data_IF_320011444549
#
_entry.id   IF_320011444549
#
_cell.length_a   1.000
_cell.length_b   1.000
_cell.length_c   1.000
_cell.angle_alpha   90.00
_cell.angle_beta   90.00
_cell.angle_gamma   90.00
#
_symmetry.space_group_name_H-M   'P 1'
#
loop_
_entity.id
_entity.type
_entity.pdbx_description
1 polymer ?
#
# COMPACT_ATOMS: atom_id res chain seq x y z
N UNK A 1 -5.16 19.75 -17.76
CA UNK A 1 -5.56 18.51 -18.16
C UNK A 1 -4.87 17.77 -19.57
N UNK A 2 -3.74 16.80 -19.50
CA UNK A 2 -3.10 16.83 -20.80
C UNK A 2 -2.53 14.93 -21.08
N UNK A 3 -2.83 13.96 -19.85
CA UNK A 3 -2.46 12.79 -19.45
C UNK A 3 -3.83 12.00 -20.84
N UNK A 4 -2.99 11.26 -21.41
CA UNK A 4 -3.40 10.37 -22.47
C UNK A 4 -3.48 8.70 -22.25
N UNK A 5 -4.18 7.93 -22.46
CA UNK A 5 -5.78 8.43 -23.63
C UNK A 5 -5.89 9.56 -21.91
N UNK A 6 -7.17 10.29 -22.59
CA UNK A 6 -7.57 11.43 -21.79
C UNK A 6 -8.67 10.79 -20.43
N UNK A 7 -8.95 11.33 -19.58
CA UNK A 7 -9.50 10.25 -18.55
C UNK A 7 -10.84 10.87 -18.38
N UNK A 8 -12.45 10.34 -18.18
CA UNK A 8 -12.64 10.94 -17.43
C UNK A 8 -12.81 11.51 -16.40
N UNK A 9 -13.19 12.59 -15.99
CA UNK A 9 -13.13 13.49 -14.33
C UNK A 9 -13.88 13.28 -13.83
N UNK A 10 -13.99 12.79 -12.22
CA UNK A 10 -15.22 13.33 -11.39
C UNK A 10 -14.65 14.03 -10.07
N UNK A 11 -15.36 14.98 -9.95
CA UNK A 11 -15.13 16.19 -8.57
C UNK A 11 -15.65 15.79 -7.41
N UNK A 12 -15.24 15.24 -5.99
CA UNK A 12 -16.26 15.31 -4.97
C UNK A 12 -16.12 16.19 -4.01
N UNK A 13 -16.92 16.44 -3.78
CA UNK A 13 -16.49 17.65 -2.33
C UNK A 13 -17.56 19.34 -3.17
N UNK A 14 -17.54 20.17 -2.01
CA UNK A 14 -18.15 20.97 -2.25
C UNK A 14 -17.24 22.52 -1.62
N UNK A 15 -16.04 22.75 -1.61
CA UNK A 15 -15.47 23.29 -1.70
C UNK A 15 -15.73 24.39 -3.26
N UNK A 16 -15.61 25.83 -2.36
CA UNK A 16 -14.91 27.16 -3.09
C UNK A 16 -14.59 26.37 -4.34
N UNK A 17 -15.65 26.91 -5.70
CA UNK A 17 -15.68 27.31 -7.13
C UNK A 17 -15.47 26.02 -7.39
N UNK A 18 -15.17 24.91 -6.90
CA UNK A 18 -15.46 23.31 -7.64
C UNK A 18 -16.07 23.13 -8.73
N UNK A 19 -17.28 23.08 -7.76
CA UNK A 19 -18.60 23.55 -9.39
C UNK A 19 -18.51 24.14 -10.57
N UNK A 20 -18.50 25.47 -10.00
CA UNK A 20 -17.59 26.08 -11.52
C UNK A 20 -17.22 25.60 -12.19
N UNK A 21 -15.73 25.28 -11.87
CA UNK A 21 -14.63 24.71 -12.34
C UNK A 21 -15.30 23.05 -13.16
N UNK A 22 -15.96 22.48 -12.50
CA UNK A 22 -16.54 21.42 -13.10
C UNK A 22 -17.61 21.60 -14.43
N UNK A 23 -17.91 22.39 -13.95
CA UNK A 23 -18.88 22.99 -15.06
C UNK A 23 -18.53 23.50 -16.04
N UNK A 24 -17.36 24.55 -16.18
CA UNK A 24 -16.44 24.95 -17.36
C UNK A 24 -16.09 23.83 -18.03
N UNK A 25 -15.24 22.77 -17.55
CA UNK A 25 -14.68 21.75 -17.97
C UNK A 25 -15.05 20.31 -18.53
N UNK A 26 -16.34 20.65 -18.84
CA UNK A 26 -17.28 19.57 -18.43
C UNK A 26 -17.08 18.11 -17.65
N UNK A 27 -16.71 18.43 -16.26
CA UNK A 27 -16.19 17.26 -15.04
C UNK A 27 -17.82 16.82 -14.82
N UNK A 28 -17.81 15.49 -14.12
CA UNK A 28 -18.81 15.23 -12.98
C UNK A 28 -18.07 15.91 -11.98
N UNK A 29 -19.99 16.07 -11.20
CA UNK A 29 -19.47 16.73 -9.78
C UNK A 29 -20.25 16.22 -9.04
N UNK A 30 -19.92 15.60 -7.49
CA UNK A 30 -20.46 15.20 -6.73
C UNK A 30 -20.59 15.81 -5.27
N UNK A 31 -21.12 17.09 -5.18
CA UNK A 31 -20.93 17.95 -4.28
C UNK A 31 -21.00 17.34 -2.66
N UNK A 32 -22.08 16.43 -2.71
CA UNK A 32 -22.23 16.04 -1.37
C UNK A 32 -21.55 14.59 -0.76
N UNK A 33 -20.47 14.28 -0.58
CA UNK A 33 -20.22 13.50 0.41
C UNK A 33 -20.57 13.52 1.91
N UNK A 34 -20.47 12.45 2.43
CA UNK A 34 -20.93 11.93 3.82
C UNK A 34 -19.77 12.80 4.87
N UNK A 35 -19.84 13.49 5.79
CA UNK A 35 -19.23 14.10 6.88
C UNK A 35 -19.32 13.27 8.34
N UNK A 36 -18.16 13.07 8.96
CA UNK A 36 -18.77 12.79 10.34
C UNK A 36 -18.60 14.26 10.86
N UNK A 37 -19.46 14.27 12.55
CA UNK A 37 -19.70 15.33 13.25
C UNK A 37 -18.99 16.34 13.65
N UNK A 38 -17.51 16.49 13.21
CA UNK A 38 -16.50 17.69 12.92
C UNK A 38 -16.71 18.02 11.69
N UNK A 39 -17.36 17.58 10.51
CA UNK A 39 -17.56 18.14 9.43
C UNK A 39 -16.61 17.37 8.15
N UNK A 40 -15.66 16.69 8.87
CA UNK A 40 -14.30 15.96 7.93
C UNK A 40 -15.11 14.80 7.02
N UNK A 41 -14.92 14.96 5.58
CA UNK A 41 -15.34 14.03 4.65
C UNK A 41 -15.22 12.54 5.64
N UNK A 42 -15.85 11.49 5.04
CA UNK A 42 -15.90 10.10 5.11
C UNK A 42 -15.61 9.51 3.77
N UNK A 43 -14.20 8.19 3.93
CA UNK A 43 -13.27 7.76 2.94
C UNK A 43 -14.55 6.85 1.95
N UNK A 44 -15.87 6.17 2.83
CA UNK A 44 -16.12 5.13 2.25
C UNK A 44 -17.47 5.39 1.27
N UNK A 45 -18.06 6.72 1.65
CA UNK A 45 -18.97 7.30 0.77
C UNK A 45 -18.43 7.92 -0.20
N UNK A 46 -17.24 8.54 -0.44
CA UNK A 46 -16.29 9.43 -1.12
C UNK A 46 -16.12 7.66 -2.19
N UNK A 47 -15.60 7.08 -1.78
CA UNK A 47 -15.55 5.64 -2.74
C UNK A 47 -16.22 5.02 -3.67
N UNK A 48 -17.27 4.81 -2.25
CA UNK A 48 -18.88 4.29 -3.26
C UNK A 48 -19.37 5.10 -4.22
N UNK A 49 -19.40 6.56 -3.82
CA UNK A 49 -20.24 7.64 -4.97
C UNK A 49 -19.54 7.52 -6.16
N UNK A 50 -18.01 7.91 -5.99
CA UNK A 50 -17.09 7.84 -7.16
C UNK A 50 -16.83 6.53 -7.63
N UNK A 51 -16.97 5.51 -7.58
CA UNK A 51 -17.22 4.37 -7.88
C UNK A 51 -18.51 3.91 -8.47
N UNK A 52 -19.74 4.44 -8.53
CA UNK A 52 -20.59 4.38 -9.14
C UNK A 52 -21.14 5.14 -9.87
N UNK A 53 -20.72 6.69 -9.87
CA UNK A 53 -20.55 7.79 -10.66
C UNK A 53 -19.54 7.51 -12.07
N UNK A 54 -18.13 6.77 -11.86
CA UNK A 54 -17.54 6.14 -12.92
C UNK A 54 -18.18 5.43 -13.77
N UNK A 55 -17.89 6.09 -15.17
CA UNK A 55 -18.15 4.94 -16.46
C UNK A 55 -17.09 3.91 -17.13
N UNK A 56 -16.20 3.97 -16.47
CA UNK A 56 -14.44 2.85 -16.77
C UNK A 56 -14.49 2.01 -15.23
N UNK A 57 -14.22 0.58 -15.75
CA UNK A 57 -13.85 -0.41 -14.34
C UNK A 57 -12.48 0.01 -13.93
N UNK A 58 -11.85 0.93 -14.33
CA UNK A 58 -10.39 1.53 -13.66
C UNK A 58 -10.63 3.06 -12.87
N UNK A 59 -10.79 2.89 -11.81
CA UNK A 59 -10.42 4.10 -11.04
C UNK A 59 -8.67 4.55 -10.65
N UNK A 60 -8.95 6.24 -10.56
CA UNK A 60 -7.56 6.43 -9.99
C UNK A 60 -7.88 7.57 -8.58
N UNK A 61 -7.89 7.30 -7.58
CA UNK A 61 -8.18 8.35 -6.37
C UNK A 61 -6.64 9.18 -6.78
N UNK A 62 -6.89 10.51 -6.64
CA UNK A 62 -5.70 11.48 -6.22
C UNK A 62 -5.98 12.85 -5.95
N UNK A 63 -4.91 12.84 -4.91
CA UNK A 63 -5.28 14.50 -4.22
C UNK A 63 -5.19 15.76 -5.25
N UNK A 64 -6.08 16.44 -5.12
CA UNK A 64 -5.86 17.58 -5.81
C UNK A 64 -4.72 18.76 -6.19
N UNK A 65 -3.94 18.52 -4.81
CA UNK A 65 -2.37 18.98 -5.00
C UNK A 65 -1.36 18.53 -6.04
N UNK A 66 -1.93 17.10 -6.47
CA UNK A 66 -0.73 16.19 -7.25
C UNK A 66 -0.94 16.77 -8.69
N UNK A 67 0.29 16.91 -9.09
CA UNK A 67 0.36 16.59 -10.23
C UNK A 67 1.08 15.48 -11.11
N UNK A 68 0.35 15.13 -12.28
CA UNK A 68 0.67 13.77 -12.47
C UNK A 68 1.25 14.14 -14.24
N UNK A 69 2.48 13.46 -14.30
CA UNK A 69 3.26 13.53 -15.90
C UNK A 69 2.34 12.36 -17.02
N UNK A 70 2.50 12.20 -18.21
CA UNK A 70 2.36 11.22 -18.96
C UNK A 70 2.87 10.09 -18.78
N UNK A 71 4.17 9.63 -17.80
CA UNK A 71 4.15 8.27 -17.48
C UNK A 71 2.96 7.65 -16.75
N UNK A 72 2.73 7.98 -16.01
CA UNK A 72 1.31 7.89 -15.31
C UNK A 72 0.51 6.62 -16.03
N UNK A 73 0.44 7.45 -17.10
CA UNK A 73 -0.58 6.46 -18.43
C UNK A 73 -0.28 5.40 -18.89
N UNK A 74 1.31 5.72 -19.02
CA UNK A 74 1.98 4.25 -20.02
C UNK A 74 2.25 3.64 -18.39
N UNK A 75 2.82 3.63 -17.40
CA UNK A 75 2.60 2.65 -15.87
C UNK A 75 1.27 2.07 -15.81
N UNK A 76 0.12 2.98 -15.85
CA UNK A 76 -1.56 2.50 -15.36
C UNK A 76 -1.85 1.30 -16.91
N UNK A 77 -1.36 1.40 -17.82
CA UNK A 77 -2.04 0.17 -18.73
C UNK A 77 -0.98 -1.12 -18.68
N UNK A 78 0.23 -0.55 -18.49
CA UNK A 78 1.49 -1.58 -17.72
C UNK A 78 0.65 -2.61 -16.77
N UNK A 79 0.22 -2.24 -16.00
CA UNK A 79 -0.21 -2.56 -14.50
C UNK A 79 -1.96 -3.46 -15.02
N UNK A 80 -2.76 -2.40 -15.77
CA UNK A 80 -3.70 -2.98 -16.19
C UNK A 80 -3.90 -4.37 -17.16
N UNK A 81 -2.60 -4.14 -18.03
CA UNK A 81 -2.60 -5.56 -19.05
C UNK A 81 -1.79 -6.81 -18.39
N UNK A 82 -1.06 -6.95 -17.40
CA UNK A 82 -0.42 -7.85 -16.41
C UNK A 82 -1.38 -8.11 -15.38
N UNK A 83 -2.34 -7.32 -14.64
CA UNK A 83 -3.55 -8.38 -13.69
C UNK A 83 -4.46 -7.97 -13.71
N UNK A 84 -5.79 -8.71 -13.20
CA UNK A 84 -7.10 -8.76 -13.40
C UNK A 84 -7.66 -7.97 -12.51
N UNK A 85 -6.97 -7.68 -11.16
CA UNK A 85 -7.17 -7.17 -10.31
C UNK A 85 -6.31 -6.31 -9.36
N UNK A 86 -6.11 -5.39 -8.84
CA UNK A 86 -4.61 -4.52 -8.72
C UNK A 86 -4.81 -3.16 -7.63
N UNK A 87 -3.99 -2.71 -6.90
CA UNK A 87 -3.74 -2.18 -6.58
C UNK A 87 -2.29 -1.16 -7.46
N UNK A 88 -2.11 0.11 -7.67
CA UNK A 88 -0.87 0.72 -8.10
C UNK A 88 -1.11 2.06 -7.20
N UNK A 89 0.72 2.17 -6.55
CA UNK A 89 0.49 3.19 -5.81
C UNK A 89 1.90 3.64 -6.23
N UNK A 90 2.58 4.88 -5.46
CA UNK A 90 3.70 5.51 -5.85
C UNK A 90 3.85 6.66 -4.85
N UNK A 91 5.07 6.81 -4.67
CA UNK A 91 5.44 8.23 -4.00
C UNK A 91 6.18 9.11 -4.77
N UNK A 92 5.32 10.33 -4.45
CA UNK A 92 6.00 11.62 -4.42
C UNK A 92 7.16 12.59 -4.31
N UNK A 93 7.22 13.20 -5.47
CA UNK A 93 8.11 14.56 -5.47
C UNK A 93 7.30 15.67 -4.61
N UNK A 94 8.15 16.23 -3.87
CA UNK A 94 7.50 17.32 -3.01
C UNK A 94 8.14 18.48 -3.93
N UNK A 95 7.20 19.56 -4.25
CA UNK A 95 7.75 21.05 -4.91
C UNK A 95 7.21 22.26 -4.49
N UNK A 96 8.18 23.11 -4.06
CA UNK A 96 7.60 24.22 -3.92
C UNK A 96 7.07 24.77 -5.22
N UNK A 97 5.59 25.11 -4.99
CA UNK A 97 5.20 25.84 -6.64
C UNK A 97 4.98 27.47 -6.01
N UNK A 98 5.94 28.49 -6.18
CA UNK A 98 5.58 30.15 -6.51
C UNK A 98 4.78 30.92 -7.35
N UNK A 99 4.97 29.58 -8.24
CA UNK A 99 4.30 30.62 -10.10
C UNK A 99 3.56 29.33 -10.94
N UNK A 100 2.36 29.72 -11.73
CA UNK A 100 1.23 29.21 -12.57
C UNK A 100 2.13 28.58 -13.35
N UNK A 101 2.00 26.99 -13.38
CA UNK A 101 2.33 25.81 -15.19
C UNK A 101 1.32 26.91 -16.17
N UNK A 102 2.00 27.18 -16.91
CA UNK A 102 1.75 28.06 -18.30
C UNK A 102 2.01 26.26 -18.93
N UNK A 103 0.49 25.59 -19.02
CA UNK A 103 0.34 23.92 -19.59
C UNK A 103 0.03 24.16 -21.23
N UNK A 104 -0.33 25.40 -22.10
CA UNK A 104 0.24 25.64 -23.36
C UNK A 104 1.23 26.08 -23.99
N UNK A 105 2.44 26.19 -23.27
CA UNK A 105 3.50 26.09 -24.21
C UNK A 105 4.29 24.35 -24.13
N UNK A 106 4.67 24.18 -25.28
CA UNK A 106 5.01 22.53 -25.31
C UNK A 106 5.85 22.00 -24.26
N UNK A 107 6.96 22.38 -24.19
CA UNK A 107 7.81 22.11 -23.31
C UNK A 107 7.54 22.12 -21.78
N UNK A 108 6.25 22.39 -21.67
CA UNK A 108 6.13 23.05 -20.21
C UNK A 108 6.27 21.56 -19.04
N UNK A 109 6.00 20.11 -19.10
CA UNK A 109 6.39 19.04 -18.41
C UNK A 109 7.63 18.76 -18.79
N UNK A 110 8.49 18.84 -19.68
CA UNK A 110 9.83 18.33 -19.79
C UNK A 110 10.81 19.86 -18.75
N UNK A 111 9.98 21.17 -18.69
CA UNK A 111 10.75 22.04 -17.87
C UNK A 111 10.67 21.62 -16.06
N UNK A 112 9.01 21.38 -16.15
CA UNK A 112 8.83 20.94 -15.27
C UNK A 112 9.69 19.44 -14.16
N UNK A 113 9.78 18.97 -14.77
CA UNK A 113 10.48 17.34 -14.46
C UNK A 113 11.79 17.97 -13.84
N UNK A 114 12.92 18.96 -15.29
CA UNK A 114 14.15 19.25 -15.21
C UNK A 114 14.34 20.23 -13.94
N UNK A 115 13.16 20.74 -13.61
CA UNK A 115 12.58 21.52 -11.74
C UNK A 115 12.75 20.76 -10.71
N UNK A 116 11.81 19.33 -11.06
CA UNK A 116 11.99 18.32 -10.45
C UNK A 116 13.38 17.71 -9.67
N UNK A 117 13.48 17.49 -10.97
CA UNK A 117 15.37 17.02 -10.23
C UNK A 117 16.51 18.22 -10.13
N UNK A 118 15.63 19.23 -9.65
CA UNK A 118 16.69 20.46 -9.42
C UNK A 118 16.43 20.25 -7.93
N UNK A 119 15.41 20.67 -7.58
CA UNK A 119 14.59 21.19 -6.69
C UNK A 119 13.19 20.08 -5.66
N UNK A 120 13.29 19.55 -5.95
CA UNK A 120 12.09 18.81 -5.67
C UNK A 120 12.68 17.78 -4.82
N UNK A 121 11.98 17.51 -3.42
CA UNK A 121 12.28 16.12 -2.50
C UNK A 121 11.65 15.14 -2.80
N UNK A 122 12.31 13.86 -3.04
CA UNK A 122 11.83 12.41 -3.12
C UNK A 122 11.18 11.93 -1.69
N UNK A 123 9.67 12.06 -1.82
CA UNK A 123 9.22 11.96 -0.33
C UNK A 123 9.51 10.43 0.05
N UNK A 124 9.70 9.88 1.46
CA UNK A 124 9.92 8.26 1.95
C UNK A 124 8.44 8.05 1.40
N UNK A 125 8.33 6.15 1.57
CA UNK A 125 7.27 5.47 0.93
C UNK A 125 5.72 5.79 1.50
N UNK A 126 5.80 6.26 2.96
CA UNK A 126 4.54 7.03 3.28
C UNK A 126 3.69 7.98 2.65
N UNK A 127 4.53 8.95 1.41
CA UNK A 127 3.80 9.77 0.67
C UNK A 127 3.13 9.85 -0.61
N UNK A 128 1.42 8.77 0.02
CA UNK A 128 0.85 7.93 -1.21
C UNK A 128 -0.58 8.88 -1.13
N UNK A 129 0.13 9.75 -2.22
CA UNK A 129 -1.42 10.72 -2.75
C UNK A 129 -2.09 10.12 -3.94
N UNK A 130 -1.88 9.08 -4.48
CA UNK A 130 -2.95 8.55 -5.43
C UNK A 130 -3.03 6.78 -5.07
N UNK A 131 -3.82 6.64 -5.43
CA UNK A 131 -4.51 5.30 -5.51
C UNK A 131 -5.15 4.38 -6.58
N UNK A 132 -4.09 3.84 -7.73
CA UNK A 132 -5.19 3.46 -9.08
C UNK A 132 -5.38 2.05 -8.41
N UNK A 133 -6.73 1.59 -9.08
CA UNK A 133 -7.10 0.72 -8.64
C UNK A 133 -8.04 0.27 -10.05
N UNK A 134 -9.29 -1.24 -9.89
CA UNK A 134 -10.15 -1.70 -10.53
C UNK A 134 -11.04 -1.74 -9.10
N UNK A 135 -12.04 -1.34 -9.68
CA UNK A 135 -13.86 -1.25 -8.98
C UNK A 135 -13.93 -2.54 -7.88
N UNK A 136 -14.28 -2.05 -6.74
CA UNK A 136 -14.86 -3.13 -5.81
C UNK A 136 -13.29 -3.98 -5.19
N UNK A 137 -11.90 -3.40 -5.37
CA UNK A 137 -10.94 -3.76 -4.69
C UNK A 137 -11.21 -4.10 -3.29
N UNK A 138 -11.49 -3.54 -2.69
CA UNK A 138 -12.11 -3.41 -1.26
C UNK A 138 -13.77 -3.81 -0.93
N UNK A 139 -13.91 -4.62 -0.48
CA UNK A 139 -15.28 -5.38 -0.34
C UNK A 139 -16.03 -3.92 0.46
N UNK A 140 -15.35 -3.58 1.44
CA UNK A 140 -16.01 -2.62 2.14
C UNK A 140 -14.48 -1.86 2.82
N UNK A 141 -14.89 -0.01 2.95
CA UNK A 141 -14.00 0.68 3.21
C UNK A 141 -14.69 1.49 4.64
N UNK A 142 -14.24 1.40 5.69
CA UNK A 142 -14.38 1.71 7.09
C UNK A 142 -14.95 3.47 6.74
N UNK A 143 -16.15 3.77 7.28
CA UNK A 143 -15.97 5.56 7.38
C UNK A 143 -14.28 6.27 8.17
N UNK A 144 -13.41 6.00 7.64
CA UNK A 144 -12.52 7.20 7.64
C UNK A 144 -12.49 8.50 7.58
N UNK A 145 -12.17 9.44 8.30
CA UNK A 145 -11.80 10.67 8.00
C UNK A 145 -10.64 10.98 7.18
N UNK A 146 -11.12 11.26 6.46
CA UNK A 146 -9.83 11.86 5.44
C UNK A 146 -9.23 12.80 5.36
N UNK A 147 -7.95 13.12 4.91
CA UNK A 147 -6.74 14.20 6.16
C UNK A 147 -6.56 13.62 7.31
N UNK A 148 -6.61 13.16 7.90
CA UNK A 148 -5.93 12.44 8.85
C UNK A 148 -5.48 11.51 8.65
N UNK A 149 -4.71 10.15 10.16
CA UNK A 149 -3.90 9.11 9.67
C UNK A 149 -4.41 7.83 9.74
N UNK A 150 -3.98 6.96 9.24
CA UNK A 150 -4.18 5.70 8.60
C UNK A 150 -5.07 5.29 7.60
N UNK A 151 -5.87 6.25 7.03
CA UNK A 151 -6.68 5.86 5.71
C UNK A 151 -5.77 5.61 4.77
N UNK A 152 -4.93 6.28 4.34
CA UNK A 152 -3.62 5.86 3.71
C UNK A 152 -3.34 4.56 3.05
N UNK A 153 -2.65 4.22 4.81
CA UNK A 153 -1.91 3.04 5.33
C UNK A 153 -2.91 1.62 5.06
N UNK A 154 -4.24 2.41 5.18
CA UNK A 154 -5.63 1.30 5.54
C UNK A 154 -5.83 0.86 3.92
N UNK A 155 -5.80 1.84 2.94
CA UNK A 155 -5.98 1.58 1.40
C UNK A 155 -5.22 0.65 0.68
N UNK A 156 -3.30 0.55 1.08
CA UNK A 156 -2.35 -0.28 0.75
C UNK A 156 -2.77 -1.75 1.88
N UNK A 157 -2.67 -1.46 2.87
CA UNK A 157 -2.42 -3.05 3.86
C UNK A 157 -3.85 -3.76 3.75
N UNK A 158 -4.91 -3.45 3.48
CA UNK A 158 -6.38 -4.15 3.18
C UNK A 158 -6.13 -5.04 1.41
N UNK A 159 -5.70 -4.60 0.58
CA UNK A 159 -5.29 -5.42 -0.75
C UNK A 159 -4.08 -6.76 -0.42
N UNK A 160 -3.13 -5.88 0.09
CA UNK A 160 -2.16 -6.56 0.51
C UNK A 160 -2.67 -8.29 1.40
N UNK A 161 -3.73 -7.51 2.80
CA UNK A 161 -4.02 -9.08 3.51
C UNK A 161 -4.59 -9.63 2.63
N UNK A 162 -5.49 -9.38 1.67
CA UNK A 162 -6.42 -10.01 0.76
C UNK A 162 -5.28 -10.62 -0.43
N UNK A 163 -4.15 -10.96 -0.59
CA UNK A 163 -3.46 -11.31 -1.51
C UNK A 163 -3.80 -11.00 -2.94
N UNK A 164 -3.50 -9.53 -2.96
CA UNK A 164 -4.17 -8.90 -3.92
C UNK A 164 -2.84 -7.97 -4.80
N UNK A 165 -3.03 -7.83 -5.99
CA UNK A 165 -1.36 -7.64 -6.97
C UNK A 165 -1.39 -6.17 -6.10
N UNK A 166 -0.34 -5.46 -5.49
CA UNK A 166 -0.03 -4.19 -5.23
C UNK A 166 0.86 -3.98 -6.17
N UNK A 167 1.51 -3.01 -6.70
CA UNK A 167 2.11 -2.41 -7.33
C UNK A 167 2.43 -1.04 -6.70
N UNK A 168 4.32 -0.93 -6.76
CA UNK A 168 5.06 0.06 -6.54
C UNK A 168 5.41 0.78 -7.62
N UNK A 169 4.86 1.72 -8.21
CA UNK A 169 5.49 2.70 -9.47
C UNK A 169 6.27 3.34 -9.42
N UNK A 170 7.10 4.00 -8.14
CA UNK A 170 7.44 5.01 -7.99
C UNK A 170 9.00 5.22 -8.68
N UNK A 171 9.27 4.06 -9.20
CA UNK A 171 10.51 3.70 -10.07
C UNK A 171 9.71 4.22 -11.72
N UNK A 172 9.04 4.43 -11.86
CA UNK A 172 8.64 4.66 -13.46
C UNK A 172 7.34 5.68 -13.59
N UNK A 173 7.03 6.57 -12.71
CA UNK A 173 5.59 7.45 -12.64
C UNK A 173 6.34 8.44 -12.02
N UNK A 174 6.03 9.82 -12.43
CA UNK A 174 6.35 11.01 -11.83
C UNK A 174 4.91 11.81 -11.24
N UNK A 175 4.97 11.49 -9.92
CA UNK A 175 4.02 12.34 -9.22
C UNK A 175 4.42 13.59 -8.91
N UNK A 176 3.83 14.61 -8.71
CA UNK A 176 4.51 16.26 -8.09
C UNK A 176 3.66 16.55 -6.92
N UNK A 177 3.37 16.60 -5.52
CA UNK A 177 3.14 17.19 -4.88
C UNK A 177 2.99 19.04 -4.64
N UNK A 178 2.68 19.50 -5.21
CA UNK A 178 2.51 21.00 -4.74
C UNK A 178 2.59 21.61 -3.45
N UNK A 179 3.51 21.78 -2.80
CA UNK A 179 3.52 22.33 -1.18
C UNK A 179 3.16 23.36 -0.85
N UNK A 180 1.54 22.87 0.13
CA UNK A 180 0.95 23.78 0.65
C UNK A 180 1.38 24.40 2.22
N UNK A 181 0.67 25.05 3.06
CA UNK A 181 0.26 25.59 4.24
C UNK A 181 -0.58 24.14 4.35
N UNK A 182 -0.56 23.80 5.93
CA UNK A 182 -1.38 23.04 6.17
C UNK A 182 -2.52 23.88 7.07
N UNK A 183 -2.97 25.02 7.04
CA UNK A 183 -3.65 25.92 7.43
C UNK A 183 -5.47 25.93 7.59
N UNK A 184 -5.49 25.03 6.69
CA UNK A 184 -7.08 24.35 6.75
C UNK A 184 -7.00 23.29 7.45
N UNK A 185 -6.29 22.55 8.35
CA UNK A 185 -6.43 22.13 9.15
C UNK A 185 -6.34 22.32 10.96
N UNK A 186 -7.18 22.62 11.89
CA UNK A 186 -7.72 23.47 13.04
C UNK A 186 -6.18 22.88 13.69
N UNK A 187 -5.15 23.46 14.09
CA UNK A 187 -3.55 23.20 14.79
C UNK A 187 -3.12 22.91 13.51
N UNK A 188 -2.80 23.01 12.10
CA UNK A 188 -1.74 22.77 11.53
C UNK A 188 -1.58 21.15 11.41
N UNK A 189 0.08 21.03 11.12
CA UNK A 189 0.55 19.39 11.27
C UNK A 189 -0.07 18.87 12.73
N UNK A 190 -0.08 19.69 13.81
CA UNK A 190 -0.37 18.69 15.04
C UNK A 190 -1.64 18.29 15.48
N UNK A 191 -2.88 19.35 14.76
CA UNK A 191 -3.95 19.00 14.86
C UNK A 191 -4.42 17.86 13.77
N UNK A 192 -3.16 17.70 12.73
CA UNK A 192 -3.89 16.60 11.89
C UNK A 192 -2.94 15.05 12.70
N UNK A 193 -2.08 15.17 13.41
CA UNK A 193 -0.99 14.01 13.87
C UNK A 193 -1.51 13.75 15.23
N UNK A 194 -2.73 14.46 16.23
CA UNK A 194 -2.78 14.23 17.66
C UNK A 194 -4.59 14.91 17.78
N UNK A 195 -5.13 14.41 17.16
CA UNK A 195 -6.74 14.89 17.14
C UNK A 195 -7.90 13.09 17.61
N UNK A 196 -9.14 13.61 17.79
CA UNK A 196 -9.81 12.52 17.94
C UNK A 196 -10.28 11.73 16.76
N UNK A 197 -10.31 12.31 15.77
CA UNK A 197 -10.72 12.05 14.59
C UNK A 197 -9.24 10.67 13.58
N UNK A 198 -8.32 10.87 14.40
CA UNK A 198 -7.18 10.24 14.40
C UNK A 198 -7.00 8.79 15.38
N UNK A 199 -7.45 8.90 16.39
CA UNK A 199 -7.97 7.62 17.49
C UNK A 199 -9.25 7.18 16.87
N UNK A 200 -10.06 7.57 16.11
CA UNK A 200 -11.26 6.78 15.40
C UNK A 200 -10.95 6.14 14.33
N UNK A 201 -10.06 6.78 13.51
CA UNK A 201 -9.38 5.84 12.17
C UNK A 201 -8.73 5.09 12.80
N UNK A 202 -7.97 4.67 13.73
CA UNK A 202 -7.28 3.49 14.35
C UNK A 202 -8.46 2.82 15.04
N UNK A 203 -9.60 2.78 15.98
CA UNK A 203 -10.62 2.55 16.15
C UNK A 203 -11.44 1.40 14.97
N UNK A 204 -11.63 2.22 14.08
CA UNK A 204 -12.39 2.04 12.68
C UNK A 204 -11.15 0.47 12.06
N UNK A 205 -10.24 1.26 12.39
CA UNK A 205 -9.08 -0.17 11.84
C UNK A 205 -9.04 -1.06 12.64
N UNK A 206 -9.76 -1.28 13.98
CA UNK A 206 -9.82 -2.78 14.60
C UNK A 206 -8.37 -2.40 15.77
N UNK A 207 -7.78 -0.94 15.66
CA UNK A 207 -6.62 -0.79 16.79
C UNK A 207 -5.25 -1.53 16.20
N UNK A 208 -5.77 -1.81 14.97
CA UNK A 208 -4.62 -2.83 13.62
C UNK A 208 -3.36 -1.27 13.77
N UNK A 209 -2.61 -1.29 14.08
CA UNK A 209 -1.14 0.01 13.97
C UNK A 209 -0.09 -0.62 12.93
N UNK A 210 -0.82 -1.95 12.43
CA UNK A 210 0.63 -2.41 11.25
C UNK A 210 -0.55 -0.99 9.88
N UNK A 211 0.88 -0.70 9.45
CA UNK A 211 0.61 0.62 8.31
C UNK A 211 1.28 -0.60 7.53
N UNK A 212 0.72 -0.08 5.95
CA UNK A 212 1.68 -0.53 4.87
C UNK A 212 1.95 0.32 3.89
N UNK A 213 3.11 0.75 3.26
CA UNK A 213 3.40 2.10 2.31
C UNK A 213 3.95 1.13 1.54
N UNK A 214 4.16 1.96 -0.11
CA UNK A 214 4.77 1.37 -0.70
C UNK A 214 6.01 0.68 -1.08
N UNK A 215 7.04 0.71 0.16
CA UNK A 215 7.85 -0.53 0.16
C UNK A 215 7.04 -2.13 0.72
N UNK A 216 5.71 -2.24 0.94
CA UNK A 216 4.98 -3.08 1.13
C UNK A 216 4.17 -3.83 0.01
N UNK A 217 4.57 -2.82 -1.31
CA UNK A 217 3.71 -3.48 -2.54
C UNK A 217 5.11 -4.46 -3.07
N UNK A 218 4.15 -5.64 -3.48
CA UNK A 218 4.73 -6.82 -4.14
C UNK A 218 5.77 -7.02 -4.96
N UNK A 219 5.32 -5.96 -5.85
CA UNK A 219 5.68 -5.97 -7.11
C UNK A 219 5.85 -4.74 -7.37
N UNK A 220 6.78 -4.55 -8.17
CA UNK A 220 7.21 -3.23 -8.96
C UNK A 220 7.42 -2.94 -10.51
N UNK A 221 6.69 -1.82 -10.63
CA UNK A 221 7.17 -1.32 -12.14
C UNK A 221 8.35 -0.26 -12.41
N UNK A 222 9.31 -1.41 -12.57
CA UNK A 222 10.55 -0.80 -13.05
C UNK A 222 10.34 0.02 -14.62
N UNK A 223 11.43 0.88 -14.78
CA UNK A 223 11.74 0.85 -16.25
C UNK A 223 11.71 -0.49 -17.80
N UNK A 224 12.30 -1.35 -16.96
CA UNK A 224 12.27 -2.84 -17.87
C UNK A 224 10.84 -3.09 -17.66
N UNK A 225 9.55 -3.35 -17.04
CA UNK A 225 8.50 -3.71 -16.92
C UNK A 225 8.16 -3.89 -15.30
N UNK A 226 7.56 -4.98 -15.32
CA UNK A 226 6.69 -5.70 -13.72
C UNK A 226 7.70 -6.46 -13.59
N UNK A 227 8.39 -6.29 -12.39
CA UNK A 227 8.85 -6.96 -11.64
C UNK A 227 8.76 -7.72 -10.18
N UNK A 228 8.87 -9.11 -9.59
CA UNK A 228 8.70 -9.11 -7.93
C UNK A 228 9.53 -8.50 -6.86
N UNK A 229 9.15 -7.61 -6.50
CA UNK A 229 10.06 -7.17 -5.36
C UNK A 229 11.37 -8.21 -4.39
N UNK A 230 12.36 -8.08 -4.85
CA UNK A 230 13.06 -9.16 -4.21
C UNK A 230 12.76 -9.68 -2.54
N UNK A 231 12.48 -10.87 -2.30
CA UNK A 231 11.89 -11.73 -0.81
C UNK A 231 13.18 -10.81 0.47
N UNK A 232 14.46 -10.80 -0.02
CA UNK A 232 15.16 -9.96 0.69
C UNK A 232 15.31 -9.15 1.49
N UNK A 233 14.09 -7.99 0.86
CA UNK A 233 13.49 -6.87 1.18
C UNK A 233 12.75 -6.65 2.19
N UNK A 234 11.60 -7.52 1.99
CA UNK A 234 10.81 -7.66 3.04
C UNK A 234 11.27 -8.71 4.29
N UNK A 235 12.28 -9.23 4.23
CA UNK A 235 13.17 -9.54 5.12
C UNK A 235 13.94 -8.82 6.26
N UNK A 236 13.94 -7.51 5.54
CA UNK A 236 14.65 -6.36 6.60
C UNK A 236 13.80 -5.21 7.12
N UNK A 237 12.57 -5.59 6.75
CA UNK A 237 11.66 -4.81 7.34
C UNK A 237 10.76 -5.32 8.81
N UNK A 238 10.77 -4.41 9.34
CA UNK A 238 10.38 -4.70 10.99
C UNK A 238 8.96 -5.26 11.26
N UNK A 239 8.37 -5.10 10.05
CA UNK A 239 7.32 -5.54 10.10
C UNK A 239 6.53 -6.52 9.69
N UNK A 240 6.96 -7.58 10.35
CA UNK A 240 7.05 -9.15 9.43
C UNK A 240 5.80 -9.78 9.60
N UNK A 241 4.72 -9.00 10.20
CA UNK A 241 3.20 -9.71 9.63
C UNK A 241 3.30 -9.18 8.41
N UNK A 242 3.35 -8.07 8.18
CA UNK A 242 3.10 -7.47 6.93
C UNK A 242 4.32 -7.85 5.59
N UNK A 243 5.25 -8.31 5.74
CA UNK A 243 7.02 -8.73 5.18
C UNK A 243 6.36 -9.92 4.66
N UNK A 244 5.41 -11.07 5.97
CA UNK A 244 5.04 -12.61 5.20
C UNK A 244 3.67 -12.53 4.24
N UNK A 245 2.87 -11.75 4.42
CA UNK A 245 2.17 -11.50 4.06
C UNK A 245 2.22 -11.37 2.61
N UNK A 246 3.10 -10.28 1.95
CA UNK A 246 3.83 -9.75 0.87
C UNK A 246 4.01 -10.77 0.16
N UNK A 247 4.49 -11.72 1.00
CA UNK A 247 5.53 -12.94 0.20
C UNK A 247 4.25 -14.04 -0.23
N UNK A 248 3.34 -13.81 0.83
CA UNK A 248 2.23 -15.27 0.43
C UNK A 248 1.43 -14.32 -0.86
N UNK A 249 0.95 -13.53 -0.76
CA UNK A 249 0.28 -12.45 -2.48
C UNK A 249 0.91 -13.00 -3.27
N UNK A 250 2.60 -13.09 -3.51
CA UNK A 250 3.99 -13.20 -4.16
C UNK A 250 3.64 -14.45 -4.72
N UNK A 251 3.63 -15.33 -3.13
CA UNK A 251 3.55 -16.90 -4.41
C UNK A 251 2.26 -17.24 -4.53
N UNK A 252 1.44 -16.62 -4.57
CA UNK A 252 -0.10 -16.93 -5.27
C UNK A 252 0.12 -16.64 -6.59
N UNK A 253 0.50 -15.55 -6.97
CA UNK A 253 0.75 -14.76 -8.21
C UNK A 253 1.84 -15.41 -9.69
N UNK A 254 2.92 -15.63 -8.51
CA UNK A 254 3.98 -16.06 -9.44
C UNK A 254 5.10 -17.27 -8.41
N UNK A 255 4.53 -17.99 -8.22
CA UNK A 255 5.05 -19.35 -7.67
C UNK A 255 6.44 -19.59 -7.68
N UNK A 256 6.81 -19.51 -8.98
CA UNK A 256 8.16 -19.55 -9.59
C UNK A 256 9.16 -19.28 -9.54
N UNK A 257 8.91 -17.62 -9.52
CA UNK A 257 9.70 -16.85 -9.36
C UNK A 257 10.06 -16.57 -7.77
N UNK A 258 9.13 -16.78 -7.28
CA UNK A 258 9.02 -16.91 -5.45
C UNK A 258 10.24 -18.34 -5.17
N UNK A 259 9.55 -19.63 -5.60
CA UNK A 259 11.35 -20.35 -5.39
C UNK A 259 12.24 -19.91 -5.80
N UNK A 260 12.35 -19.55 -7.40
CA UNK A 260 13.65 -19.31 -7.59
C UNK A 260 14.19 -18.39 -6.83
N UNK A 261 14.07 -17.27 -6.32
CA UNK A 261 14.42 -16.29 -5.19
C UNK A 261 14.91 -16.65 -3.70
N UNK A 262 13.94 -17.77 -3.17
CA UNK A 262 14.04 -18.64 -2.04
C UNK A 262 15.34 -19.35 -2.41
N UNK A 263 15.38 -20.44 -3.33
CA UNK A 263 16.91 -20.90 -3.82
C UNK A 263 17.91 -19.51 -4.08
N UNK A 264 18.06 -18.89 -4.11
CA UNK A 264 18.79 -18.25 -4.98
C UNK A 264 19.53 -17.36 -3.37
N UNK A 265 18.35 -17.34 -2.26
CA UNK A 265 18.59 -16.67 -0.49
C UNK A 265 19.47 -17.93 -0.03
N UNK A 266 19.60 -19.44 -0.82
CA UNK A 266 19.97 -20.82 0.18
C UNK A 266 18.59 -21.02 1.11
N UNK A 267 17.58 -20.53 1.20
CA UNK A 267 16.72 -21.12 2.08
C UNK A 267 16.09 -22.00 1.96
N UNK A 268 16.28 -22.93 2.51
CA UNK A 268 16.10 -24.32 2.85
C UNK A 268 14.01 -24.61 3.47
N UNK A 269 13.21 -23.82 3.01
CA UNK A 269 12.06 -23.80 2.99
C UNK A 269 11.16 -23.90 1.86
N UNK A 270 10.25 -24.98 1.92
CA UNK A 270 8.92 -24.89 0.45
C UNK A 270 8.30 -23.77 0.54
N UNK A 271 8.03 -22.73 -0.43
CA UNK A 271 6.71 -21.78 -0.18
C UNK A 271 5.63 -22.09 0.12
N UNK A 272 5.41 -23.27 -0.38
CA UNK A 272 3.90 -24.08 0.10
C UNK A 272 4.24 -24.64 1.90
N UNK A 273 5.55 -24.63 2.50
CA UNK A 273 5.42 -24.63 3.64
C UNK A 273 5.24 -23.06 4.11
N UNK A 274 5.90 -21.97 3.62
CA UNK A 274 5.58 -20.79 4.50
C UNK A 274 3.78 -20.30 4.72
N UNK A 275 3.32 -21.12 3.35
CA UNK A 275 1.83 -20.80 3.28
C UNK A 275 0.79 -21.12 4.90
N UNK A 276 1.27 -22.14 5.15
CA UNK A 276 0.74 -23.05 6.35
C UNK A 276 1.49 -22.56 7.72
N UNK A 277 2.33 -22.20 7.52
CA UNK A 277 3.29 -21.47 8.83
C UNK A 277 2.88 -19.95 9.12
N UNK A 278 2.15 -19.11 8.13
CA UNK A 278 1.22 -18.10 7.92
C UNK A 278 0.37 -18.00 9.42
N UNK A 279 -0.30 -18.67 9.90
CA UNK A 279 -1.40 -18.82 10.70
C UNK A 279 -1.10 -19.30 12.10
N UNK A 280 0.56 -19.91 12.24
CA UNK A 280 1.00 -20.16 13.53
C UNK A 280 1.67 -18.78 14.05
N UNK A 281 2.51 -18.63 12.90
CA UNK A 281 3.51 -17.15 13.35
C UNK A 281 2.36 -16.44 13.92
N UNK A 282 1.50 -16.29 12.98
CA UNK A 282 0.35 -14.60 13.37
C UNK A 282 -0.11 -14.82 14.86
N UNK A 283 0.10 -15.90 15.65
CA UNK A 283 -0.28 -16.22 16.69
C UNK A 283 0.63 -16.04 18.10
N UNK A 284 1.39 -15.70 18.09
CA UNK A 284 3.11 -16.08 19.39
C UNK A 284 4.10 -14.95 19.14
N UNK A 285 3.54 -14.03 17.80
CA UNK A 285 4.79 -12.92 17.69
C UNK A 285 4.52 -11.12 18.61
N UNK A 286 4.26 -11.74 19.88
CA UNK A 286 3.75 -10.39 20.53
C UNK A 286 4.74 -10.33 21.53
N UNK A 287 6.08 -9.63 21.86
CA UNK A 287 7.42 -9.17 22.78
C UNK A 287 8.39 -10.40 22.03
N UNK A 288 9.70 -9.40 21.80
CA UNK A 288 10.83 -9.84 21.83
C UNK A 288 11.08 -10.85 20.10
N UNK A 289 11.72 -10.40 19.43
CA UNK A 289 12.44 -11.25 17.85
C UNK A 289 13.06 -12.27 18.26
N UNK A 290 12.60 -13.67 18.28
CA UNK A 290 13.47 -14.89 18.52
C UNK A 290 12.44 -15.95 18.23
N UNK A 291 11.61 -16.45 19.00
CA UNK A 291 10.90 -17.59 18.93
C UNK A 291 10.08 -19.01 18.16
N UNK A 292 9.51 -17.58 17.15
CA UNK A 292 8.45 -17.57 16.45
C UNK A 292 9.38 -18.21 14.81
N UNK A 293 9.90 -18.31 14.00
CA UNK A 293 10.70 -17.93 13.18
C UNK A 293 11.83 -19.47 13.47
N UNK A 294 12.09 -19.11 14.98
CA UNK A 294 12.78 -20.44 15.19
C UNK A 294 11.64 -21.50 15.56
N UNK A 295 10.52 -21.61 15.40
CA UNK A 295 10.22 -22.91 15.39
C UNK A 295 9.49 -23.46 13.71
N UNK A 296 9.64 -22.29 13.18
CA UNK A 296 9.02 -22.56 11.48
C UNK A 296 10.52 -23.41 11.07
N UNK A 297 11.61 -23.14 11.77
CA UNK A 297 12.94 -23.94 11.43
C UNK A 297 13.22 -25.15 12.41
N UNK A 298 11.79 -25.46 12.90
CA UNK A 298 12.10 -26.95 14.09
C UNK A 298 10.69 -27.84 13.50
N UNK A 299 9.83 -27.90 13.02
CA UNK A 299 8.98 -28.68 12.98
C UNK A 299 8.84 -30.06 11.83
N UNK A 300 10.09 -29.24 11.11
CA UNK A 300 10.40 -29.62 9.50
C UNK A 300 11.35 -30.05 9.30
N UNK A 301 12.26 -30.79 9.83
CA UNK A 301 13.14 -31.38 9.93
C UNK A 301 13.06 -32.46 10.05
N UNK A 302 14.27 -33.42 8.53
CA UNK A 302 14.35 -34.61 8.41
C UNK A 302 14.90 -35.33 9.72
N UNK A 303 14.59 -36.42 10.22
CA UNK A 303 14.08 -36.82 11.74
C UNK A 303 15.35 -37.17 12.40
N UNK A 304 16.88 -36.76 12.21
CA UNK A 304 17.71 -36.97 12.79
C UNK A 304 18.34 -35.73 13.62
N UNK A 305 17.97 -34.63 13.21
CA UNK A 305 18.06 -33.37 14.65
C UNK A 305 16.87 -33.06 15.34
N UNK A 306 15.86 -33.83 15.45
CA UNK A 306 14.26 -33.11 15.63
C UNK A 306 14.30 -33.16 17.00
N UNK A 307 15.03 -34.23 17.87
CA UNK A 307 15.25 -34.04 19.59
C UNK A 307 16.61 -33.26 20.38
N UNK A 308 17.07 -32.66 19.36
CA UNK A 308 17.89 -31.54 19.75
C UNK A 308 17.07 -30.65 19.23
N UNK A 309 16.17 -30.30 18.69
CA UNK A 309 15.31 -29.00 18.81
C UNK A 309 14.44 -28.57 19.56
N UNK A 310 13.85 -30.09 19.76
CA UNK A 310 12.25 -29.75 20.49
C UNK A 310 13.30 -29.61 22.23
N UNK A 311 14.29 -29.88 22.41
CA UNK A 311 15.16 -29.74 23.36
C UNK A 311 15.69 -28.36 23.85
N UNK A 312 16.13 -27.64 22.99
CA UNK A 312 16.52 -26.33 22.79
C UNK A 312 15.49 -25.10 23.20
N UNK A 313 14.04 -25.42 22.61
CA UNK A 313 12.89 -24.25 23.10
C UNK A 313 12.98 -24.71 23.97
N UNK A 314 12.56 -26.47 24.77
CA UNK A 314 11.86 -26.52 26.08
C UNK A 314 12.14 -25.24 27.22
N UNK A 315 13.89 -25.24 26.86
CA UNK A 315 15.10 -24.43 28.06
C UNK A 315 14.09 -23.16 27.65
N UNK A 316 14.59 -22.88 26.67
CA UNK A 316 14.73 -21.03 26.24
C UNK A 316 12.50 -20.63 26.76
N UNK A 317 11.74 -21.42 26.47
CA UNK A 317 10.35 -21.45 26.97
C UNK A 317 10.22 -21.22 28.77
N UNK A 318 10.86 -22.34 28.91
CA UNK A 318 10.72 -22.26 30.62
C UNK A 318 11.87 -21.29 31.05
N UNK A 319 13.16 -20.23 31.09
CA UNK A 319 13.39 -19.06 31.32
C UNK A 319 12.07 -18.10 31.13
N UNK A 320 11.35 -17.76 30.44
CA UNK A 320 10.37 -16.93 30.46
C UNK A 320 9.66 -17.45 31.07
N UNK A 321 9.32 -18.49 31.45
CA UNK A 321 8.03 -18.92 32.25
C UNK A 321 8.48 -18.31 33.36
N UNK A 322 9.69 -18.25 33.74
CA UNK A 322 10.00 -18.00 34.99
C UNK A 322 10.21 -16.85 35.24
N UNK A 323 9.99 -15.76 34.22
CA UNK A 323 9.83 -14.11 34.41
C UNK A 323 11.23 -13.90 33.62
N UNK A 324 12.58 -15.15 33.64
CA UNK A 324 13.58 -14.47 33.68
C UNK A 324 14.22 -14.53 32.19
N UNK A 325 13.73 -13.68 31.51
CA UNK A 325 13.83 -13.33 29.95
C UNK A 325 15.27 -12.98 29.53
N UNK A 326 15.93 -12.24 30.38
CA UNK A 326 17.56 -12.55 29.88
C UNK A 326 18.48 -13.58 29.68
N UNK A 327 18.06 -14.75 30.58
CA UNK A 327 19.00 -16.03 30.56
C UNK A 327 18.25 -16.86 29.55
N UNK A 328 16.28 -16.16 29.05
CA UNK A 328 16.32 -17.01 27.50
C UNK A 328 16.90 -16.39 26.48
N UNK A 329 16.84 -15.36 26.44
CA UNK A 329 17.83 -14.71 25.36
C UNK A 329 19.35 -15.95 24.97
N UNK A 330 20.31 -15.82 26.42
CA UNK A 330 20.92 -16.02 26.20
C UNK A 330 21.35 -17.89 25.90
N UNK A 331 20.52 -18.34 26.63
CA UNK A 331 20.15 -19.81 26.26
C UNK A 331 19.87 -20.16 24.53
N UNK A 332 18.77 -19.29 24.22
CA UNK A 332 18.47 -19.06 22.69
C UNK A 332 19.73 -18.80 21.72
N UNK A 333 20.66 -18.31 22.21
CA UNK A 333 21.54 -17.77 21.19
C UNK A 333 22.74 -18.82 21.22
N UNK A 334 22.90 -19.49 22.69
CA UNK A 334 23.69 -20.66 22.46
C UNK A 334 23.63 -21.93 21.82
N UNK A 335 22.76 -22.38 21.49
CA UNK A 335 21.98 -23.87 20.38
C UNK A 335 21.26 -23.83 19.82
N UNK A 336 21.03 -23.10 18.40
CA UNK A 336 20.75 -23.51 16.99
C UNK A 336 20.44 -24.97 16.48
N UNK A 337 19.25 -24.62 15.23
CA UNK A 337 18.27 -25.27 14.53
C UNK A 337 17.71 -24.98 12.96
N UNK A 338 17.65 -25.89 12.02
CA UNK A 338 16.95 -25.55 10.76
C UNK A 338 16.17 -26.69 10.10
N UNK A 339 14.96 -26.51 9.58
CA UNK A 339 14.39 -26.64 7.79
C UNK A 339 12.80 -26.95 7.18
N UNK A 340 11.57 -28.05 6.85
CA UNK A 340 11.27 -27.82 5.81
C UNK A 340 10.11 -28.14 5.98
N UNK A 341 8.55 -27.93 5.94
CA UNK A 341 7.13 -28.59 5.31
C UNK A 341 6.25 -29.14 5.97
N UNK A 342 5.02 -29.76 5.24
CA UNK A 342 3.88 -29.53 5.16
C UNK A 342 2.66 -29.58 5.60
N UNK A 343 1.61 -29.48 4.72
CA UNK A 343 0.34 -29.61 3.69
C UNK A 343 -0.96 -29.13 4.11
N UNK A 344 -1.98 -28.73 2.61
CA UNK A 344 -3.49 -28.65 2.93
C UNK A 344 -4.59 -27.76 3.54
N UNK A 345 -5.86 -27.56 3.21
CA UNK A 345 -7.06 -26.72 3.11
C UNK A 345 -6.44 -25.28 2.66
N UNK A 346 -7.95 -24.47 1.97
CA UNK A 346 -9.00 -24.97 1.49
C UNK A 346 -9.14 -24.38 -0.02
N UNK A 347 -9.79 -25.11 -0.73
CA UNK A 347 -10.34 -24.44 -1.79
C UNK A 347 -11.94 -24.70 -2.28
N UNK A 348 -12.58 -23.61 -2.67
CA UNK A 348 -13.89 -23.48 -3.66
C UNK A 348 -14.67 -21.86 -3.77
N UNK A 349 -14.84 -22.29 -5.34
CA UNK A 349 -15.14 -21.27 -5.91
C UNK A 349 -15.05 -20.69 -6.98
N UNK A 350 -16.01 -20.63 -8.06
CA UNK A 350 -15.45 -20.70 -9.51
C UNK A 350 -15.96 -19.34 -10.82
N UNK A 351 -14.99 -18.93 -11.80
CA UNK A 351 -14.64 -18.80 -13.22
C UNK A 351 -15.28 -17.47 -13.49
N UNK A 352 -15.54 -17.11 -14.65
CA UNK A 352 -15.07 -17.03 -15.76
C UNK A 352 -14.87 -15.77 -16.58
N UNK A 353 -13.65 -15.32 -17.54
CA UNK A 353 -13.35 -14.24 -18.55
C UNK A 353 -13.64 -13.28 -18.69
N UNK A 354 -12.69 -12.04 -19.65
CA UNK A 354 -12.86 -10.66 -20.00
C UNK A 354 -13.38 -10.75 -21.77
N UNK A 355 -13.19 -9.24 -21.79
CA UNK A 355 -12.63 -8.11 -21.67
C UNK A 355 -13.08 -6.68 -22.62
N UNK A 356 -12.99 -5.63 -22.08
CA UNK A 356 -12.41 -4.46 -22.58
C UNK A 356 -12.00 -3.68 -22.22
N UNK A 357 -10.93 -2.04 -22.57
CA UNK A 357 -10.01 -1.59 -22.38
C UNK A 357 -10.70 -0.09 -22.17
N UNK A 358 -10.53 1.17 -21.23
CA UNK A 358 -10.30 2.14 -21.28
C UNK A 358 -9.63 2.68 -19.88
N UNK A 359 -8.99 3.80 -19.34
CA UNK A 359 -8.43 4.47 -18.31
C UNK A 359 -9.26 6.09 -18.12
N UNK A 360 -8.90 5.98 -16.19
CA UNK A 360 -9.30 7.20 -15.76
C UNK A 360 -8.79 7.92 -14.31
N UNK A 361 -8.93 9.27 -14.05
CA UNK A 361 -8.52 9.77 -12.67
C UNK A 361 -9.26 10.30 -12.04
N UNK A 362 -9.35 10.30 -10.65
CA UNK A 362 -10.55 10.83 -10.19
C UNK A 362 -9.92 11.73 -8.96
N UNK A 363 -9.85 12.85 -9.34
CA UNK A 363 -9.22 14.18 -8.44
C UNK A 363 -10.18 14.25 -7.11
N UNK A 364 -9.66 14.24 -6.09
CA UNK A 364 -10.62 14.70 -4.79
C UNK A 364 -10.14 16.24 -4.44
N UNK A 365 -10.86 17.16 -4.30
CA UNK A 365 -10.47 18.91 -3.67
C UNK A 365 -10.22 18.50 -2.75
N UNK A 366 -9.51 19.36 -2.19
CA UNK A 366 -9.27 20.38 -0.94
C UNK A 366 -8.84 21.71 -1.16
N UNK A 367 -9.31 22.84 -0.25
CA UNK A 367 -9.40 23.84 -0.37
C UNK A 367 -7.71 24.75 -0.37
N UNK A 368 -7.13 24.25 -1.56
CA UNK A 368 -5.33 25.12 -2.10
C UNK A 368 -6.60 26.25 -2.05
N UNK A 369 -6.59 27.52 -1.49
CA UNK A 369 -6.38 28.99 -1.90
C UNK A 369 -5.17 29.36 -3.20
N UNK A 370 -5.55 29.07 -4.82
CA UNK A 370 -5.00 29.28 -5.62
C UNK A 370 -4.81 30.79 -5.56
N UNK A 371 -3.44 31.14 -5.67
CA UNK A 371 -2.97 32.81 -5.90
C UNK A 371 -3.89 33.01 -7.32
N UNK A 372 -4.55 34.51 -7.10
CA UNK A 372 -4.89 34.84 -8.92
C UNK A 372 -4.21 35.50 -9.27
#
# INVERSE_FOLDING_TARGET
MQLRPRPEIILLGDDDGVADFALRYGFKHIPTVQRNEFGTPLLDDLFLKAQAAASNEICVYVNSDIILMDDFAEALESVARRFDHFLMVGRRWDLDMSEEIDFYAEDWGQRLIERVRREGVYHAPTGIDYFAFKKGLWPAIPPLALGRGMWDNWLVREPLLAGQPVVDASDKVTIIHQNHGHSHISGGKEGASFNIELQRNLDLTGNDTSLAYTSHAAWELTPNGIALRPISEFLKENNFSAALKCIESAYQQAPDIVKEQFEALRLQVDPDCLSRLLPVARRELILGSAKNVAKLLLNSLETENRSAAEEFFRKGFQYLNDGNGSEAVKHLESNPLPSMDTFSLFNSIPFPIRPKKSHFLLQYCQPIRLCR
#
